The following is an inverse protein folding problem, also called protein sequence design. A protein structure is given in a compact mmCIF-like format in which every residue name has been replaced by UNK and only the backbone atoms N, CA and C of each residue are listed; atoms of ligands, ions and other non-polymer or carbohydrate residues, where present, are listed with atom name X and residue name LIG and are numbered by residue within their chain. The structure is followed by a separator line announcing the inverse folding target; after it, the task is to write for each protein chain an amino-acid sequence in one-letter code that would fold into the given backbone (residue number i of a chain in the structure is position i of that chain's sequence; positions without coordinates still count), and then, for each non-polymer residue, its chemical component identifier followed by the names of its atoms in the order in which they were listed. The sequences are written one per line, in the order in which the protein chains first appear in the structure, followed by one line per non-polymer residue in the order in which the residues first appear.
data_IF_356431478028
#
_entry.id   IF_356431478028
#
_cell.length_a   1.000
_cell.length_b   1.000
_cell.length_c   1.000
_cell.angle_alpha   90.00
_cell.angle_beta   90.00
_cell.angle_gamma   90.00
#
_symmetry.space_group_name_H-M   'P 1'
#
loop_
_entity.id
_entity.type
_entity.pdbx_description
1 polymer ?
#
# COMPACT_ATOMS: atom_id res chain seq x y z
N UNK A 1 3.97 -19.30 11.73
CA UNK A 1 4.47 -19.05 10.85
C UNK A 1 3.91 -18.04 9.79
N UNK A 2 4.75 -17.41 9.61
CA UNK A 2 4.85 -15.75 8.69
C UNK A 2 4.78 -16.37 7.41
N UNK A 3 3.79 -16.01 6.29
CA UNK A 3 3.95 -15.74 4.82
C UNK A 3 3.62 -14.58 4.22
N UNK A 4 4.58 -14.13 3.57
CA UNK A 4 4.14 -13.04 2.46
C UNK A 4 3.47 -12.96 1.07
N UNK A 5 2.70 -12.87 1.30
CA UNK A 5 2.13 -13.09 -0.24
C UNK A 5 1.24 -11.33 -0.93
N UNK A 6 0.80 -11.55 -2.16
CA UNK A 6 -0.12 -10.68 -2.44
C UNK A 6 -2.06 -10.93 -1.86
N UNK A 7 -2.16 -9.69 -1.86
CA UNK A 7 -3.67 -9.31 -0.91
C UNK A 7 -4.84 -10.47 -1.48
N UNK A 8 -4.47 -10.75 -2.39
CA UNK A 8 -5.50 -11.87 -3.29
C UNK A 8 -5.19 -13.23 -3.37
N UNK A 9 -4.34 -13.77 -3.31
CA UNK A 9 -3.95 -14.77 -2.33
C UNK A 9 -3.97 -15.34 -1.19
N UNK A 10 -3.70 -13.85 -0.37
CA UNK A 10 -4.02 -14.17 1.13
C UNK A 10 -5.59 -14.29 1.46
N UNK A 11 -6.37 -13.57 0.61
CA UNK A 11 -8.00 -13.48 0.74
C UNK A 11 -8.31 -15.06 0.17
N UNK A 12 -7.81 -15.60 -0.67
CA UNK A 12 -8.01 -17.27 -1.11
C UNK A 12 -7.46 -18.10 0.22
N UNK A 13 -5.95 -17.63 0.37
CA UNK A 13 -5.74 -18.99 1.90
C UNK A 13 -7.02 -18.46 2.76
N UNK A 14 -6.99 -17.30 3.08
CA UNK A 14 -7.65 -17.39 4.26
C UNK A 14 -9.56 -17.88 4.51
N UNK A 15 -9.96 -17.91 3.23
CA UNK A 15 -11.23 -18.38 2.61
C UNK A 15 -11.44 -20.00 3.07
N UNK A 16 -10.45 -20.18 2.70
CA UNK A 16 -10.18 -21.88 2.92
C UNK A 16 -9.44 -22.29 3.87
N UNK A 17 -9.41 -21.91 5.07
CA UNK A 17 -8.82 -21.86 5.80
C UNK A 17 -7.45 -22.33 6.58
N UNK A 18 -6.78 -21.68 5.17
CA UNK A 18 -5.13 -22.28 5.72
C UNK A 18 -3.88 -21.31 5.78
N UNK A 19 -4.87 -20.55 6.26
CA UNK A 19 -4.32 -19.20 7.17
C UNK A 19 -5.40 -19.15 8.51
N UNK A 20 -4.86 -18.89 9.67
CA UNK A 20 -5.47 -18.56 10.82
C UNK A 20 -6.00 -16.91 10.89
N UNK A 21 -4.76 -15.92 10.31
CA UNK A 21 -5.15 -14.36 10.27
C UNK A 21 -4.72 -14.04 9.02
N UNK A 22 -4.76 -13.18 8.74
CA UNK A 22 -4.20 -12.19 7.52
C UNK A 22 -4.45 -10.56 7.64
N UNK A 23 -3.12 -10.29 7.55
CA UNK A 23 -2.50 -8.71 8.20
C UNK A 23 -2.84 -8.34 6.38
N UNK A 24 -3.77 -7.28 6.17
CA UNK A 24 -3.76 -6.59 4.84
C UNK A 24 -3.86 -5.24 4.73
N UNK A 25 -3.25 -4.60 3.82
CA UNK A 25 -3.98 -3.60 3.37
C UNK A 25 -5.77 -3.40 3.02
N UNK A 26 -6.04 -2.23 3.55
CA UNK A 26 -7.52 -2.16 2.99
C UNK A 26 -7.95 -0.61 2.61
N UNK A 27 -8.34 -0.59 1.39
CA UNK A 27 -8.98 0.75 0.97
C UNK A 27 -10.43 0.40 0.30
N UNK A 28 -11.45 1.31 0.94
CA UNK A 28 -12.82 1.37 1.01
C UNK A 28 -13.13 1.58 -0.61
N UNK A 29 -12.82 2.16 -1.38
CA UNK A 29 -12.71 2.41 -2.49
C UNK A 29 -12.66 0.91 -3.46
N UNK A 30 -11.43 0.14 -2.60
CA UNK A 30 -10.81 -1.20 -3.48
C UNK A 30 -11.15 -2.50 -2.99
N UNK A 31 -12.43 -2.83 -2.85
CA UNK A 31 -13.18 -3.95 -1.74
C UNK A 31 -12.40 -4.95 -2.56
N UNK A 32 -12.09 -5.71 -0.53
CA UNK A 32 -11.90 -7.16 -1.07
C UNK A 32 -12.62 -8.01 -1.24
N UNK A 33 -13.92 -7.88 -1.04
CA UNK A 33 -15.26 -8.77 -1.27
C UNK A 33 -14.94 -9.76 -0.03
N UNK A 34 -14.83 -9.89 1.09
CA UNK A 34 -14.69 -10.24 2.15
C UNK A 34 -16.33 -10.27 2.41
N UNK A 35 -17.11 -11.05 2.99
CA UNK A 35 -18.43 -11.17 4.02
C UNK A 35 -17.68 -10.80 5.67
N UNK A 36 -18.08 -9.66 5.97
CA UNK A 36 -17.73 -9.60 7.70
C UNK A 36 -18.19 -9.99 8.68
N UNK A 37 -19.31 -11.02 8.23
CA UNK A 37 -19.84 -11.75 9.44
C UNK A 37 -18.94 -12.83 9.50
N UNK A 38 -18.78 -13.24 8.50
CA UNK A 38 -17.92 -14.57 8.26
C UNK A 38 -16.09 -14.31 8.65
N UNK A 39 -15.55 -12.84 7.79
CA UNK A 39 -14.40 -12.34 8.00
C UNK A 39 -14.30 -11.21 8.80
N UNK A 40 -14.44 -11.25 9.96
CA UNK A 40 -14.13 -9.91 10.47
C UNK A 40 -13.02 -9.52 10.78
N UNK A 41 -13.23 -8.32 10.45
CA UNK A 41 -11.36 -7.49 10.96
C UNK A 41 -11.63 -6.26 11.62
N UNK A 42 -10.72 -5.83 11.98
CA UNK A 42 -10.48 -4.43 12.97
C UNK A 42 -9.25 -4.08 12.44
N UNK A 43 -8.76 -2.23 12.27
CA UNK A 43 -7.72 -1.65 12.07
C UNK A 43 -6.74 -2.07 13.09
N UNK A 44 -5.51 -1.85 12.75
CA UNK A 44 -4.67 -1.82 13.43
C UNK A 44 -3.52 -0.42 13.20
N UNK A 45 -3.94 0.32 12.28
CA UNK A 45 -3.17 1.52 11.83
C UNK A 45 -3.46 1.86 10.38
N UNK A 46 -3.07 3.35 10.43
CA UNK A 46 -3.44 3.66 9.25
C UNK A 46 -2.19 4.22 8.72
N UNK A 47 -2.17 4.13 6.92
CA UNK A 47 -0.88 4.95 6.06
C UNK A 47 -1.45 5.01 5.35
N UNK A 48 -0.73 6.09 4.48
CA UNK A 48 -0.51 6.62 3.21
C UNK A 48 0.67 5.79 1.74
N UNK A 49 -0.42 5.87 0.83
CA UNK A 49 0.71 5.88 -0.57
C UNK A 49 0.82 7.38 -0.95
N UNK A 50 1.94 7.29 -0.96
CA UNK A 50 2.00 9.04 -1.45
C UNK A 50 3.42 9.11 -2.83
N UNK A 51 3.30 9.52 -3.68
CA UNK A 51 3.78 9.98 -4.46
C UNK A 51 5.54 9.79 -4.38
N UNK A 52 6.70 9.38 -4.60
CA UNK A 52 7.74 10.08 -4.65
C UNK A 52 8.87 9.63 -6.00
N UNK A 53 9.64 10.64 -6.01
CA UNK A 53 10.86 10.39 -6.68
C UNK A 53 12.29 10.52 -5.73
N UNK A 54 13.36 10.48 -6.48
CA UNK A 54 14.35 11.12 -6.39
C UNK A 54 14.60 12.64 -6.68
N UNK A 55 15.44 13.54 -5.82
CA UNK A 55 15.39 14.91 -5.36
C UNK A 55 16.48 14.95 -6.76
N UNK A 56 16.54 16.18 -7.30
CA UNK A 56 17.61 16.81 -7.89
C UNK A 56 18.55 17.44 -7.54
N UNK A 57 19.26 18.26 -8.59
CA UNK A 57 20.43 18.84 -7.02
C UNK A 57 19.78 19.92 -6.14
N UNK A 58 19.13 20.44 -6.63
CA UNK A 58 18.01 21.85 -5.84
C UNK A 58 16.95 20.76 -4.35
N UNK A 59 17.00 19.58 -4.23
CA UNK A 59 16.39 18.78 -3.24
C UNK A 59 14.98 18.73 -3.57
N UNK A 60 14.41 19.55 -5.27
CA UNK A 60 13.02 18.73 -5.59
C UNK A 60 12.52 17.64 -6.33
N UNK A 61 11.71 17.26 -6.58
CA UNK A 61 11.24 16.06 -7.08
C UNK A 61 11.97 15.95 -8.82
N UNK A 62 12.68 15.13 -9.05
CA UNK A 62 12.99 15.12 -10.19
C UNK A 62 12.06 14.79 -11.01
N UNK A 63 11.06 14.12 -10.95
CA UNK A 63 9.73 13.52 -11.57
C UNK A 63 8.32 14.25 -10.73
N UNK A 64 8.07 15.43 -11.14
CA UNK A 64 6.81 16.17 -10.39
C UNK A 64 5.81 16.01 -10.79
N UNK A 65 4.45 15.43 -10.22
CA UNK A 65 3.39 15.65 -10.74
C UNK A 65 2.55 16.90 -11.21
N UNK A 66 3.22 18.19 -10.83
CA UNK A 66 2.97 18.97 -11.29
C UNK A 66 3.84 20.00 -12.43
N UNK A 67 2.86 19.78 -13.66
CA UNK A 67 3.47 19.88 -14.96
C UNK A 67 2.90 19.94 -16.13
N UNK A 68 3.35 19.97 -17.60
CA UNK A 68 2.87 19.08 -18.56
C UNK A 68 3.30 17.80 -18.79
N UNK A 69 4.61 17.87 -18.77
CA UNK A 69 5.70 16.92 -18.48
C UNK A 69 5.11 15.41 -18.92
N UNK A 70 5.69 14.17 -19.70
CA UNK A 70 4.95 12.87 -19.70
C UNK A 70 6.03 11.89 -17.87
N UNK A 71 6.19 11.59 -17.72
CA UNK A 71 6.73 11.08 -16.50
C UNK A 71 6.78 9.55 -16.41
N UNK A 72 8.14 9.30 -16.47
CA UNK A 72 8.55 7.72 -15.98
C UNK A 72 7.80 7.09 -14.97
N UNK A 73 6.78 6.40 -15.00
CA UNK A 73 6.07 5.80 -14.00
C UNK A 73 6.23 4.64 -13.52
N UNK A 74 6.92 4.31 -12.49
CA UNK A 74 7.09 2.59 -12.09
C UNK A 74 5.55 2.07 -11.55
N UNK A 75 4.71 1.20 -12.34
CA UNK A 75 3.89 0.57 -11.59
C UNK A 75 3.78 -0.59 -11.05
N UNK A 76 2.18 -0.59 -10.36
CA UNK A 76 2.40 -1.78 -9.91
C UNK A 76 1.47 -2.44 -10.51
N UNK A 77 1.70 -3.80 -11.16
CA UNK A 77 1.18 -4.62 -11.60
C UNK A 77 -0.52 -5.03 -11.62
N UNK A 78 -1.25 -5.21 -12.91
CA UNK A 78 -2.92 -5.12 -12.81
C UNK A 78 -3.48 -5.88 -11.91
N UNK A 79 -3.03 -6.64 -11.23
CA UNK A 79 -3.21 -7.85 -10.04
C UNK A 79 -3.10 -7.03 -8.64
N UNK A 80 -2.25 -6.51 -8.57
CA UNK A 80 -1.34 -5.91 -7.02
C UNK A 80 -2.50 -5.31 -6.44
N UNK A 81 -3.61 -5.32 -5.23
CA UNK A 81 -4.12 -4.31 -4.41
C UNK A 81 -4.00 -2.78 -4.83
N UNK A 82 -2.59 -2.84 -4.15
CA UNK A 82 -2.03 -0.78 -4.19
C UNK A 82 -2.16 -0.35 -5.28
N UNK A 83 -2.01 -1.15 -6.66
CA UNK A 83 -1.93 -0.54 -7.83
C UNK A 83 -3.76 -0.62 -8.29
N UNK A 84 -5.01 -0.85 -7.69
CA UNK A 84 -6.11 -0.88 -7.98
C UNK A 84 -6.11 0.47 -6.97
N UNK A 85 -5.68 0.91 -5.77
CA UNK A 85 -5.68 2.02 -5.30
C UNK A 85 -5.80 2.99 -5.68
N UNK A 86 -4.05 3.07 -6.80
CA UNK A 86 -3.79 3.99 -7.29
C UNK A 86 -4.52 4.87 -8.62
N UNK A 87 -4.89 3.23 -9.73
CA UNK A 87 -5.62 3.64 -10.42
C UNK A 87 -7.03 4.09 -10.17
N UNK A 88 -7.88 3.60 -9.00
CA UNK A 88 -8.56 4.61 -8.48
C UNK A 88 -8.66 5.83 -8.15
N UNK A 89 -7.40 6.59 -7.49
CA UNK A 89 -7.26 7.95 -7.53
C UNK A 89 -7.31 8.40 -9.04
N UNK A 90 -6.00 8.08 -10.07
CA UNK A 90 -6.21 8.65 -11.21
C UNK A 90 -7.33 8.46 -12.08
N UNK A 91 -8.30 7.96 -11.95
CA UNK A 91 -9.69 7.43 -12.64
C UNK A 91 -10.08 8.22 -13.59
N UNK A 92 -10.22 9.41 -13.06
CA UNK A 92 -10.77 10.58 -13.82
C UNK A 92 -9.95 11.96 -13.99
N UNK A 93 -8.47 11.10 -13.91
CA UNK A 93 -7.50 12.54 -13.56
C UNK A 93 -6.65 12.64 -15.00
N UNK A 94 -6.45 13.85 -15.69
CA UNK A 94 -5.52 13.76 -16.54
C UNK A 94 -4.18 13.57 -16.73
N UNK A 95 -3.64 13.66 -15.64
CA UNK A 95 -2.40 12.81 -14.93
C UNK A 95 -2.00 11.50 -15.26
N UNK A 96 -3.25 10.74 -15.64
CA UNK A 96 -2.81 9.11 -16.09
C UNK A 96 -2.77 9.66 -17.54
N UNK A 97 -3.12 10.12 -18.32
CA UNK A 97 -2.04 10.50 -19.57
C UNK A 97 -0.85 11.14 -19.93
N UNK A 98 -0.51 11.72 -18.70
CA UNK A 98 0.98 12.14 -18.61
C UNK A 98 2.38 10.88 -17.81
N UNK A 99 1.17 9.61 -17.23
CA UNK A 99 1.96 8.75 -16.48
C UNK A 99 2.36 7.63 -17.95
N UNK A 100 4.01 7.42 -18.16
CA UNK A 100 4.59 6.52 -18.93
C UNK A 100 5.26 5.15 -17.97
N UNK A 101 4.75 3.92 -18.13
CA UNK A 101 5.06 3.13 -17.78
C UNK A 101 6.22 2.65 -18.05
N UNK A 102 7.48 2.29 -17.08
CA UNK A 102 8.16 1.65 -17.50
C UNK A 102 9.26 0.93 -17.15
N UNK A 103 8.39 0.70 -15.68
CA UNK A 103 8.67 -0.22 -15.08
C UNK A 103 7.31 -1.26 -13.96
N UNK A 104 7.34 -2.49 -14.09
CA UNK A 104 5.76 -3.23 -13.11
C UNK A 104 6.39 -3.88 -12.23
N UNK A 105 5.62 -4.06 -10.94
CA UNK A 105 6.09 -5.29 -9.95
C UNK A 105 5.11 -5.16 -9.00
N UNK A 106 4.74 -6.56 -8.04
CA UNK A 106 3.52 -6.46 -7.33
C UNK A 106 3.86 -5.93 -6.00
N UNK A 107 5.71 -5.56 -5.88
CA UNK A 107 5.60 -5.35 -4.64
C UNK A 107 6.30 -4.15 -4.32
N UNK A 108 5.99 -3.04 -3.14
CA UNK A 108 6.40 -1.41 -3.23
C UNK A 108 7.60 -1.68 -2.88
N UNK A 109 8.44 -2.58 -2.60
CA UNK A 109 10.21 -2.54 -1.82
C UNK A 109 10.62 -2.72 -3.41
N UNK A 110 10.08 -3.33 -4.58
CA UNK A 110 10.28 -3.35 -5.70
C UNK A 110 10.65 -1.75 -6.72
N UNK A 111 9.47 -1.14 -6.33
CA UNK A 111 9.18 -0.09 -6.78
C UNK A 111 9.88 1.03 -6.28
N UNK A 112 10.43 0.82 -4.82
CA UNK A 112 11.33 2.07 -4.00
C UNK A 112 12.86 1.56 -4.29
N UNK A 113 12.92 0.42 -4.36
CA UNK A 113 14.47 0.45 -5.54
C UNK A 113 14.41 0.82 -6.65
N UNK A 114 13.79 0.71 -7.62
CA UNK A 114 13.84 1.46 -8.96
C UNK A 114 13.52 2.97 -8.64
N UNK A 115 13.07 3.43 -7.73
CA UNK A 115 12.87 5.13 -7.46
C UNK A 115 14.33 5.50 -6.91
N UNK A 116 14.32 4.76 -6.22
CA UNK A 116 16.13 5.15 -5.46
C UNK A 116 17.66 4.96 -6.69
N UNK A 117 17.06 4.47 -7.81
CA UNK A 117 17.60 4.43 -8.99
C UNK A 117 17.66 5.38 -9.86
N UNK A 118 16.75 6.31 -9.52
CA UNK A 118 16.45 7.37 -10.30
C UNK A 118 15.65 6.53 -11.55
N UNK A 119 15.29 5.80 -12.12
CA UNK A 119 14.65 5.02 -13.17
C UNK A 119 13.01 6.13 -13.36
N UNK A 120 12.66 6.46 -12.15
CA UNK A 120 10.81 6.89 -12.33
C UNK A 120 10.27 7.48 -10.98
N UNK A 121 9.08 8.03 -10.91
CA UNK A 121 8.36 8.00 -10.09
C UNK A 121 7.17 6.96 -9.74
N UNK A 122 7.19 6.72 -8.64
CA UNK A 122 5.77 5.50 -7.84
C UNK A 122 5.22 6.52 -6.99
N UNK A 123 4.09 5.35 -6.29
CA UNK A 123 2.97 5.66 -5.06
C UNK A 123 3.47 4.33 -4.67
N UNK A 124 4.31 5.08 -3.31
CA UNK A 124 4.76 3.62 -2.05
C UNK A 124 3.70 4.35 -1.24
N UNK A 125 3.92 3.06 0.07
CA UNK A 125 3.80 3.68 1.27
C UNK A 125 4.31 3.96 2.14
N UNK A 126 3.94 5.04 3.11
CA UNK A 126 4.92 6.56 3.11
C UNK A 126 5.21 5.44 4.69
N UNK A 127 4.96 4.51 5.07
CA UNK A 127 6.57 3.61 6.03
C UNK A 127 7.40 2.79 5.60
N UNK A 128 7.02 2.35 4.41
CA UNK A 128 8.50 2.15 3.91
C UNK A 128 9.37 2.38 3.32
N UNK A 129 9.18 4.21 3.28
CA UNK A 129 9.68 4.91 2.64
C UNK A 129 10.67 5.85 3.93
N UNK A 130 10.08 5.64 5.48
CA UNK A 130 10.72 6.61 5.87
C UNK A 130 12.26 7.16 6.45
N UNK A 131 12.79 5.94 6.70
CA UNK A 131 14.37 6.47 6.51
C UNK A 131 14.80 7.25 5.10
N UNK A 132 14.53 6.89 3.82
CA UNK A 132 14.66 7.52 2.76
C UNK A 132 13.79 8.70 3.09
N UNK A 133 12.87 8.89 3.33
CA UNK A 133 12.39 10.19 3.50
C UNK A 133 13.06 11.35 4.84
N UNK A 134 13.13 11.27 5.54
CA UNK A 134 13.81 11.29 6.73
C UNK A 134 15.35 12.37 6.27
N UNK A 135 16.23 11.35 5.14
CA UNK A 135 17.10 11.46 4.84
C UNK A 135 17.48 12.58 3.94
N UNK A 136 15.81 12.30 2.94
CA UNK A 136 16.39 13.27 1.74
C UNK A 136 16.32 12.43 0.40
N UNK A 137 16.54 11.07 0.84
CA UNK A 137 17.21 10.56 -0.70
C UNK A 137 15.82 10.08 -1.27
N UNK A 138 15.02 10.38 -0.65
CA UNK A 138 13.50 10.14 -1.56
C UNK A 138 12.77 11.64 -1.23
N UNK A 139 12.05 12.14 -1.86
CA UNK A 139 10.97 13.26 -2.07
C UNK A 139 9.96 13.46 -2.69
N UNK A 140 8.67 13.23 -1.83
CA UNK A 140 7.31 13.65 -2.51
C UNK A 140 7.53 14.21 -3.97
N UNK A 141 6.86 13.95 -4.73
CA UNK A 141 6.93 14.63 -6.54
C UNK A 141 5.58 14.78 -6.43
N UNK A 142 4.89 14.48 -5.30
CA UNK A 142 3.28 16.14 -5.70
C UNK A 142 2.33 16.26 -4.21
N UNK A 143 1.85 17.32 -4.37
CA UNK A 143 1.26 17.75 -2.80
C UNK A 143 0.33 16.28 -2.16
N UNK A 144 -0.75 16.89 -1.03
CA UNK A 144 -1.49 15.80 -0.23
C UNK A 144 -2.79 15.87 -0.99
N UNK A 145 -2.89 15.77 -2.21
CA UNK A 145 -4.10 15.41 -3.07
C UNK A 145 -3.76 14.31 -4.14
N UNK A 146 -3.08 13.69 -3.64
CA UNK A 146 -2.12 13.08 -4.71
C UNK A 146 -1.96 11.58 -3.60
N UNK A 147 -2.26 11.76 -2.27
CA UNK A 147 -1.93 10.34 -1.02
C UNK A 147 -3.46 9.58 -1.32
N UNK A 148 -3.21 8.38 -0.95
CA UNK A 148 -3.94 7.09 -1.25
C UNK A 148 -4.00 6.74 0.13
N UNK A 149 -5.33 7.37 1.05
CA UNK A 149 -5.35 6.82 2.36
C UNK A 149 -5.65 5.05 2.29
N UNK A 150 -5.05 4.56 3.05
CA UNK A 150 -5.31 3.13 3.30
C UNK A 150 -5.35 2.73 5.14
N UNK A 151 -5.58 1.97 5.30
CA UNK A 151 -5.57 0.86 6.56
C UNK A 151 -4.87 -0.28 6.84
N UNK A 152 -4.36 -0.58 7.88
CA UNK A 152 -3.48 -2.08 7.58
C UNK A 152 -5.17 -2.54 8.83
N UNK A 153 -5.37 -3.86 8.30
CA UNK A 153 -6.58 -4.49 9.13
C UNK A 153 -5.93 -6.09 9.21
N UNK A 154 -6.70 -6.70 10.08
CA UNK A 154 -6.14 -7.94 10.89
C UNK A 154 -7.77 -8.46 10.58
N UNK A 155 -7.41 -9.72 9.63
CA UNK A 155 -8.74 -10.56 9.73
C UNK A 155 -8.54 -11.67 10.03
N UNK A 156 -9.95 -12.28 10.57
CA UNK A 156 -10.14 -13.73 10.82
C UNK A 156 -10.92 -14.25 10.21
N UNK A 157 -10.89 -15.63 10.07
CA UNK A 157 -12.53 -16.59 9.70
C UNK A 157 -12.78 -16.88 11.22
N UNK A 158 -14.36 -16.55 11.34
CA UNK A 158 -15.09 -16.83 12.37
C UNK A 158 -15.82 -17.68 12.73
N UNK A 159 -15.37 -18.77 12.16
CA UNK A 159 -16.08 -20.09 11.86
C UNK A 159 -14.99 -20.77 12.19
N UNK A 160 -13.72 -20.59 12.71
CA UNK A 160 -12.87 -21.24 12.80
C UNK A 160 -11.85 -20.60 14.59
N UNK A 161 -12.06 -21.75 15.53
CA UNK A 161 -12.16 -21.31 16.69
C UNK A 161 -10.65 -21.89 17.42
N UNK A 162 -9.41 -21.39 17.84
CA UNK A 162 -8.37 -21.81 17.71
C UNK A 162 -7.82 -20.57 18.99
N UNK A 163 -7.77 -21.48 20.48
CA UNK A 163 -7.41 -20.96 21.51
C UNK A 163 -6.55 -19.92 21.63
N UNK A 164 -5.15 -20.17 20.44
CA UNK A 164 -4.23 -18.97 20.90
C UNK A 164 -4.63 -18.15 19.48
N UNK A 165 -5.35 -18.41 18.50
CA UNK A 165 -5.70 -17.12 17.99
C UNK A 165 -6.84 -16.38 18.23
N UNK A 166 -7.68 -16.90 18.67
CA UNK A 166 -8.38 -16.19 20.18
C UNK A 166 -7.96 -14.65 21.13
N UNK A 167 -7.01 -15.84 21.55
CA UNK A 167 -5.95 -15.07 22.39
C UNK A 167 -5.22 -13.77 21.75
N UNK A 168 -4.70 -13.91 20.72
CA UNK A 168 -3.89 -12.86 19.86
C UNK A 168 -4.48 -12.17 19.25
N UNK A 169 -5.84 -12.36 18.93
CA UNK A 169 -6.87 -11.70 18.27
C UNK A 169 -7.58 -10.59 19.31
N UNK A 170 -7.46 -11.29 20.40
CA UNK A 170 -8.23 -10.02 21.77
C UNK A 170 -7.10 -9.01 22.39
N UNK A 171 -6.04 -9.77 22.24
CA UNK A 171 -5.10 -8.69 22.52
C UNK A 171 -4.48 -7.58 21.33
N UNK A 172 -4.79 -8.15 20.11
CA UNK A 172 -4.52 -7.24 19.06
C UNK A 172 -5.63 -5.75 18.90
N UNK A 173 -6.52 -6.62 19.50
CA UNK A 173 -7.57 -5.45 19.47
C UNK A 173 -7.91 -4.68 20.63
N UNK A 174 -6.87 -4.93 21.89
CA UNK A 174 -6.14 -3.52 22.55
C UNK A 174 -5.38 -2.88 22.20
N UNK A 175 -4.68 -2.68 21.39
CA UNK A 175 -3.78 -2.13 21.38
C UNK A 175 -3.93 -0.91 20.53
N UNK A 176 -3.34 0.61 20.65
CA UNK A 176 -3.82 1.46 19.88
C UNK A 176 -4.32 1.60 18.54
N UNK A 177 -5.09 2.61 18.09
CA UNK A 177 -4.80 2.21 16.86
C UNK A 177 -4.14 3.20 16.15
N UNK A 178 -3.29 3.77 16.44
CA UNK A 178 -2.54 4.57 16.06
C UNK A 178 -0.88 3.42 16.17
N UNK A 179 -1.17 2.23 16.46
CA UNK A 179 -0.13 1.85 17.14
C UNK A 179 1.21 1.61 15.81
N UNK A 180 0.95 1.67 14.40
CA UNK A 180 1.80 1.53 13.70
C UNK A 180 1.89 2.91 12.60
N UNK A 181 1.81 3.98 13.62
CA UNK A 181 2.00 5.78 13.62
C UNK A 181 2.89 6.25 13.92
N UNK A 182 3.59 4.93 15.29
CA UNK A 182 5.00 5.27 15.99
C UNK A 182 5.84 5.34 15.76
#
# INVERSE_FOLDING_TARGET
RLVAMNVGEAIHVLREGNCDLMLAYYDPYASMQLDGEVFPSFSIGRVKMIPVSLPDEQGAPRFPLDGDDSLPYLAYTQGAFLGRSVRMLLKNDPLRMRLRTVYETAMAEGLKAMVMQGVGMAWIPDFCLRQELKSGAVVRAGGEQWDVPLEIRLYRCSLVHKPGVEKLWRQMMKLPRDFLEA
#
